data_IF_259259876454
#
_entry.id   IF_259259876454
#
_cell.length_a   1.000
_cell.length_b   1.000
_cell.length_c   1.000
_cell.angle_alpha   90.00
_cell.angle_beta   90.00
_cell.angle_gamma   90.00
#
_symmetry.space_group_name_H-M   'P 1'
#
loop_
_entity.id
_entity.type
_entity.pdbx_description
1 polymer ?
#
# COMPACT_ATOMS: atom_id res chain seq x y z
N UNK A 1 20.46 16.72 52.03
CA UNK A 1 20.87 15.81 50.74
C UNK A 1 19.51 17.39 50.50
N UNK A 2 19.51 17.34 48.89
CA UNK A 2 18.50 17.80 47.73
C UNK A 2 17.53 16.39 47.49
N UNK A 3 16.56 16.57 47.95
CA UNK A 3 15.77 15.18 47.78
C UNK A 3 14.22 16.08 47.31
N UNK A 4 13.74 15.25 46.80
CA UNK A 4 12.27 15.60 46.37
C UNK A 4 11.30 14.84 47.76
N UNK A 5 10.52 15.49 48.21
CA UNK A 5 9.08 14.94 48.63
C UNK A 5 7.79 15.04 48.39
N UNK A 6 7.55 13.36 48.47
CA UNK A 6 6.07 13.13 47.74
C UNK A 6 5.01 13.70 48.79
N UNK A 7 4.35 14.41 48.98
CA UNK A 7 3.25 15.08 50.29
C UNK A 7 2.28 14.64 50.14
N UNK A 8 1.98 13.31 49.24
CA UNK A 8 0.47 12.68 49.83
C UNK A 8 1.17 11.53 50.21
N UNK A 9 2.18 10.41 50.59
CA UNK A 9 2.89 9.36 51.19
C UNK A 9 3.69 9.80 51.93
N UNK A 10 4.48 10.66 52.16
CA UNK A 10 5.53 11.09 53.66
C UNK A 10 6.94 10.56 52.53
N UNK A 11 7.05 10.14 51.31
CA UNK A 11 8.43 9.51 50.65
C UNK A 11 9.52 10.23 50.50
N UNK A 12 10.39 10.40 50.58
CA UNK A 12 11.49 11.62 49.88
C UNK A 12 12.29 10.30 48.97
N UNK A 13 12.38 10.79 47.63
CA UNK A 13 13.18 10.51 46.28
C UNK A 13 14.28 11.21 46.00
N UNK A 14 15.20 10.23 45.59
CA UNK A 14 16.92 11.22 45.35
C UNK A 14 17.02 12.21 44.24
N UNK A 15 17.51 13.14 43.97
CA UNK A 15 17.26 13.86 42.86
C UNK A 15 17.70 12.95 41.19
N UNK A 16 16.90 13.41 40.32
CA UNK A 16 17.40 12.06 38.85
C UNK A 16 16.40 11.07 39.01
N UNK A 17 15.77 10.18 40.40
CA UNK A 17 15.27 9.04 40.01
C UNK A 17 13.15 9.46 39.44
N UNK A 18 13.07 8.48 39.62
CA UNK A 18 11.64 8.27 38.62
C UNK A 18 11.07 6.97 39.38
N UNK A 19 9.57 7.39 39.68
CA UNK A 19 9.04 6.29 40.22
C UNK A 19 7.15 6.36 40.16
N UNK A 20 6.65 5.16 40.52
CA UNK A 20 5.39 5.24 40.21
C UNK A 20 4.87 5.04 41.74
N UNK A 21 3.71 5.37 42.23
CA UNK A 21 3.11 5.76 43.21
C UNK A 21 1.69 5.34 43.39
N UNK A 22 0.96 4.46 44.65
CA UNK A 22 0.31 4.23 44.85
C UNK A 22 -1.41 4.96 44.30
N UNK A 23 -1.21 6.17 44.22
CA UNK A 23 -2.45 6.81 43.69
C UNK A 23 -1.97 7.21 41.90
N UNK A 24 -1.16 6.29 40.96
CA UNK A 24 -1.18 5.93 39.93
C UNK A 24 -0.72 7.11 39.46
N UNK A 25 -0.09 7.43 39.84
CA UNK A 25 1.23 8.77 38.84
C UNK A 25 2.72 8.39 38.61
N UNK A 26 3.13 8.61 37.74
CA UNK A 26 4.56 8.52 37.47
C UNK A 26 5.43 10.16 37.57
N UNK A 27 6.12 9.93 38.92
CA UNK A 27 7.15 10.91 38.89
C UNK A 27 8.15 11.12 38.86
N UNK A 28 9.00 12.43 38.67
CA UNK A 28 10.16 12.85 38.38
C UNK A 28 10.98 13.84 39.55
N UNK A 29 11.90 13.57 40.17
CA UNK A 29 13.06 14.43 40.90
C UNK A 29 13.42 15.02 40.10
N UNK A 30 13.17 16.16 39.59
CA UNK A 30 14.16 17.24 39.00
C UNK A 30 15.46 17.65 39.40
N UNK A 31 16.37 18.13 38.89
CA UNK A 31 17.92 18.80 39.26
C UNK A 31 17.94 19.64 40.25
N UNK A 32 16.53 20.62 39.82
CA UNK A 32 16.69 21.57 40.72
C UNK A 32 15.90 21.73 42.18
N UNK A 33 15.53 20.37 42.22
CA UNK A 33 14.58 19.63 43.45
C UNK A 33 13.18 19.81 43.01
N UNK A 34 12.72 20.51 42.23
CA UNK A 34 11.11 20.38 42.07
C UNK A 34 10.83 18.57 41.19
N UNK A 35 9.80 18.44 41.81
CA UNK A 35 8.61 17.52 41.56
C UNK A 35 7.71 17.30 40.48
N UNK A 36 7.58 16.62 39.61
CA UNK A 36 6.98 16.59 38.55
C UNK A 36 6.26 15.26 38.29
N UNK A 37 5.12 14.84 38.08
CA UNK A 37 3.91 13.78 38.55
C UNK A 37 2.96 14.19 37.28
N UNK A 38 2.80 13.24 36.77
CA UNK A 38 2.20 12.93 35.38
C UNK A 38 1.06 11.81 36.29
N UNK A 39 -0.38 12.09 35.60
CA UNK A 39 -1.29 11.04 35.98
C UNK A 39 -1.02 9.48 34.74
N UNK A 40 -0.89 8.05 35.47
CA UNK A 40 -0.63 7.20 34.61
C UNK A 40 -2.27 6.85 34.07
N UNK A 41 -2.62 7.23 34.36
CA UNK A 41 -4.25 6.41 33.60
C UNK A 41 -4.98 7.16 32.62
N UNK A 42 -5.60 6.90 31.98
CA UNK A 42 -6.76 7.87 31.30
C UNK A 42 -8.04 7.99 31.57
N UNK A 43 -9.29 8.57 31.59
CA UNK A 43 -10.05 8.72 31.99
C UNK A 43 -11.37 8.37 30.65
N UNK A 44 -11.63 7.47 30.82
CA UNK A 44 -13.44 7.05 29.52
C UNK A 44 -13.66 8.03 28.83
N UNK A 45 -13.55 8.05 27.83
CA UNK A 45 -14.59 9.33 27.27
C UNK A 45 -15.56 8.52 26.30
N UNK A 46 -16.73 9.04 25.81
CA UNK A 46 -17.71 8.65 24.60
C UNK A 46 -17.67 6.73 24.48
N UNK A 47 -18.14 6.22 26.13
CA UNK A 47 -18.55 5.32 25.36
C UNK A 47 -20.47 5.13 25.26
N UNK A 48 -20.77 3.73 25.20
CA UNK A 48 -22.54 3.73 24.83
C UNK A 48 -22.72 4.16 26.42
N UNK A 49 -24.23 4.57 25.81
CA UNK A 49 -24.94 4.57 27.61
C UNK A 49 -25.66 3.49 28.24
N UNK A 50 -25.86 2.31 27.32
CA UNK A 50 -25.70 0.62 28.16
C UNK A 50 -24.41 0.55 29.05
N UNK A 51 -23.22 1.34 28.68
CA UNK A 51 -22.20 0.92 29.58
C UNK A 51 -21.87 1.71 30.80
N UNK A 52 -21.20 1.22 31.24
CA UNK A 52 -20.64 2.21 33.27
C UNK A 52 -18.69 1.86 32.53
N UNK A 53 -18.25 2.51 33.84
CA UNK A 53 -16.99 2.50 34.11
C UNK A 53 -16.52 2.36 35.71
N UNK A 54 -15.39 1.29 35.55
CA UNK A 54 -14.62 1.34 36.81
C UNK A 54 -13.66 1.41 37.48
N UNK A 55 -12.69 2.27 38.63
CA UNK A 55 -11.21 2.42 38.74
C UNK A 55 -10.83 0.98 39.10
N UNK A 56 -9.64 0.16 38.07
CA UNK A 56 -8.65 -1.04 38.85
C UNK A 56 -7.55 0.39 39.32
N UNK A 57 -7.84 0.67 40.34
CA UNK A 57 -6.44 0.97 41.59
C UNK A 57 -5.34 0.01 41.30
N UNK A 58 -5.07 -0.98 41.39
CA UNK A 58 -3.94 -2.19 40.80
C UNK A 58 -3.36 -1.80 39.65
N UNK A 59 -4.30 -2.14 38.56
CA UNK A 59 -3.37 -1.68 37.12
C UNK A 59 -3.83 -0.29 37.01
N UNK A 60 -3.86 0.72 37.57
CA UNK A 60 -4.21 2.05 37.30
C UNK A 60 -4.91 2.16 35.87
N UNK A 61 -5.89 1.58 35.79
CA UNK A 61 -6.45 2.28 34.22
C UNK A 61 -8.39 2.02 35.09
N UNK A 62 -9.18 2.58 34.26
CA UNK A 62 -10.52 2.50 34.03
C UNK A 62 -10.85 1.01 32.99
N UNK A 63 -11.75 0.58 33.30
CA UNK A 63 -12.38 -1.01 32.79
C UNK A 63 -13.56 -0.46 32.29
N UNK A 64 -14.17 -0.88 31.01
CA UNK A 64 -15.17 -0.35 30.76
C UNK A 64 -16.22 -1.42 30.06
N UNK A 65 -17.41 -1.45 30.92
CA UNK A 65 -18.27 -3.05 30.57
C UNK A 65 -19.61 -2.75 30.48
N UNK A 66 -20.62 -3.69 29.81
CA UNK A 66 -21.92 -3.32 29.92
C UNK A 66 -22.59 -3.16 31.46
N UNK A 67 -23.30 -2.39 31.88
CA UNK A 67 -24.18 -2.44 33.07
C UNK A 67 -24.72 -3.65 33.63
N UNK A 68 -25.20 -4.40 32.76
CA UNK A 68 -26.13 -5.50 32.99
C UNK A 68 -25.25 -7.26 33.23
N UNK A 69 -23.81 -6.69 32.29
CA UNK A 69 -22.92 -7.91 32.99
C UNK A 69 -21.48 -7.45 32.75
N UNK A 70 -20.47 -7.86 33.58
CA UNK A 70 -19.02 -6.76 33.55
C UNK A 70 -18.41 -7.26 32.92
N UNK A 71 -18.18 -8.73 32.50
CA UNK A 71 -17.52 -9.63 31.79
C UNK A 71 -17.78 -9.22 30.52
N UNK A 72 -18.57 -8.29 30.21
CA UNK A 72 -18.92 -8.08 28.48
C UNK A 72 -18.28 -6.23 28.45
N UNK A 73 -17.00 -6.60 27.75
CA UNK A 73 -16.61 -5.34 27.84
C UNK A 73 -16.61 -3.83 27.07
N UNK A 74 -16.71 -2.86 27.16
CA UNK A 74 -17.17 -2.06 26.41
C UNK A 74 -16.19 -0.84 25.64
N UNK A 75 -16.71 -0.21 24.34
CA UNK A 75 -15.73 0.92 23.53
C UNK A 75 -15.72 1.90 24.33
N UNK A 76 -14.59 2.40 24.06
CA UNK A 76 -14.46 3.92 24.28
C UNK A 76 -13.41 4.75 23.86
N UNK A 77 -13.38 6.23 23.34
CA UNK A 77 -12.63 6.97 22.72
C UNK A 77 -10.91 7.47 23.26
N UNK A 78 -10.93 6.94 24.20
CA UNK A 78 -9.60 6.70 25.10
C UNK A 78 -8.50 5.79 25.32
N UNK A 79 -9.21 4.75 24.47
CA UNK A 79 -8.35 3.45 24.35
C UNK A 79 -8.61 3.20 22.79
N UNK A 80 -8.22 4.08 21.45
CA UNK A 80 -7.97 3.76 20.67
C UNK A 80 -6.51 2.63 20.80
N UNK A 81 -6.67 1.60 20.99
CA UNK A 81 -5.92 0.65 20.44
C UNK A 81 -6.18 -0.30 19.75
N UNK A 82 -7.34 -0.65 18.99
CA UNK A 82 -7.97 -1.68 18.10
C UNK A 82 -8.82 -1.18 17.25
N UNK A 83 -8.66 -1.63 15.80
CA UNK A 83 -10.04 -1.63 14.99
C UNK A 83 -11.37 -3.00 14.70
N UNK A 84 -12.35 -2.43 14.94
CA UNK A 84 -13.19 -3.53 14.62
C UNK A 84 -13.61 -3.59 13.47
N UNK A 85 -13.54 -4.98 12.95
CA UNK A 85 -13.98 -5.37 11.61
C UNK A 85 -15.58 -5.88 11.58
N UNK A 86 -16.45 -5.14 11.41
CA UNK A 86 -17.90 -5.02 11.90
C UNK A 86 -18.59 -6.24 11.02
N UNK A 87 -17.41 -6.92 9.78
CA UNK A 87 -18.01 -7.99 8.72
C UNK A 87 -17.91 -9.14 9.58
N UNK A 88 -16.84 -9.21 10.86
CA UNK A 88 -16.84 -10.85 11.10
C UNK A 88 -16.77 -10.32 12.79
N UNK A 89 -16.92 -8.88 13.10
CA UNK A 89 -16.96 -9.14 14.97
C UNK A 89 -15.43 -9.08 15.22
N UNK A 90 -14.13 -9.37 14.47
CA UNK A 90 -12.83 -9.46 14.79
C UNK A 90 -12.39 -8.12 15.22
N UNK A 91 -11.31 -8.25 15.87
CA UNK A 91 -10.71 -7.00 16.67
C UNK A 91 -8.86 -7.19 16.28
N UNK A 92 -8.51 -5.71 15.74
CA UNK A 92 -7.23 -5.52 15.18
C UNK A 92 -6.64 -4.74 15.89
N UNK A 93 -5.42 -4.88 16.12
CA UNK A 93 -4.50 -4.27 16.49
C UNK A 93 -3.86 -2.49 15.67
N UNK A 94 -3.79 -1.67 16.53
CA UNK A 94 -3.39 -0.34 15.76
C UNK A 94 -2.21 -0.89 14.87
N UNK A 95 -2.10 -0.30 13.48
CA UNK A 95 -0.97 -0.81 12.99
C UNK A 95 -1.19 -1.62 12.05
N UNK A 96 -2.06 -3.19 12.77
CA UNK A 96 -1.61 -3.93 12.18
C UNK A 96 -2.23 -4.20 10.36
N UNK A 97 -2.15 -5.44 9.90
CA UNK A 97 -2.59 -5.39 8.49
C UNK A 97 -3.10 -6.75 8.67
N UNK A 98 -3.98 -7.04 8.26
CA UNK A 98 -4.74 -8.21 7.93
C UNK A 98 -5.37 -8.46 6.15
N UNK A 99 -6.12 -9.57 6.42
CA UNK A 99 -6.63 -10.18 4.77
C UNK A 99 -8.17 -10.57 5.70
N UNK A 100 -9.25 -10.70 4.88
CA UNK A 100 -10.47 -10.98 5.26
C UNK A 100 -10.87 -11.96 4.69
N UNK A 101 -12.42 -12.61 5.27
CA UNK A 101 -12.70 -13.87 4.57
C UNK A 101 -13.54 -13.25 3.21
N UNK A 102 -14.36 -11.84 3.00
CA UNK A 102 -14.76 -11.32 1.51
C UNK A 102 -13.59 -10.37 1.01
N UNK A 103 -12.02 -10.91 1.11
CA UNK A 103 -11.44 -10.47 -0.09
C UNK A 103 -10.75 -8.90 0.29
N UNK A 104 -11.10 -8.69 1.62
CA UNK A 104 -10.35 -7.56 1.80
C UNK A 104 -9.08 -7.12 2.13
N UNK A 105 -8.16 -6.05 1.91
CA UNK A 105 -6.82 -6.22 2.90
C UNK A 105 -7.17 -4.60 3.75
N UNK A 106 -7.04 -4.80 4.55
CA UNK A 106 -7.17 -3.86 5.45
C UNK A 106 -6.09 -3.24 6.62
N UNK A 107 -6.46 -2.58 7.10
CA UNK A 107 -4.63 -1.41 7.62
C UNK A 107 -5.61 -0.71 8.85
N UNK A 108 -5.41 -0.86 10.00
CA UNK A 108 -6.01 -0.46 11.41
C UNK A 108 -4.96 0.81 11.57
N UNK A 109 -5.38 2.06 11.35
CA UNK A 109 -4.35 3.35 11.67
C UNK A 109 -3.98 3.63 12.24
N UNK A 110 -3.27 4.95 13.22
CA UNK A 110 -2.79 5.07 14.25
C UNK A 110 -3.83 6.09 15.04
N UNK A 111 -4.56 6.57 14.48
CA UNK A 111 -5.56 7.18 14.47
C UNK A 111 -6.98 6.53 15.26
N UNK A 112 -6.92 5.07 14.88
CA UNK A 112 -8.04 3.98 14.64
C UNK A 112 -8.76 3.97 13.90
N UNK A 113 -8.84 4.63 12.92
CA UNK A 113 -9.76 4.54 11.90
C UNK A 113 -9.01 3.40 10.79
N UNK A 114 -9.96 2.23 10.62
CA UNK A 114 -9.84 1.55 9.69
C UNK A 114 -10.09 1.49 8.10
N UNK A 115 -8.96 1.49 7.22
CA UNK A 115 -9.16 1.39 5.96
C UNK A 115 -8.97 -0.01 4.83
N UNK A 116 -9.63 -0.30 4.47
CA UNK A 116 -10.09 -1.67 3.98
C UNK A 116 -10.18 -1.28 2.64
N UNK A 117 -9.25 -1.74 1.44
CA UNK A 117 -9.71 -2.43 0.33
C UNK A 117 -9.47 -3.58 -0.51
N UNK A 118 -10.23 -3.30 -1.32
CA UNK A 118 -10.91 -5.29 -1.90
C UNK A 118 -9.29 -5.55 -3.08
N UNK A 119 -9.11 -6.77 -2.73
CA UNK A 119 -8.08 -7.40 -3.24
C UNK A 119 -8.19 -7.81 -4.59
N UNK A 120 -9.48 -7.75 -5.11
CA UNK A 120 -9.67 -8.75 -6.40
C UNK A 120 -10.26 -7.28 -7.34
N UNK A 121 -9.92 -8.20 -8.41
CA UNK A 121 -10.42 -6.51 -9.61
C UNK A 121 -11.10 -7.43 -10.57
N UNK A 122 -12.63 -6.85 -10.73
CA UNK A 122 -13.76 -7.41 -12.05
C UNK A 122 -13.60 -7.45 -13.32
N UNK A 123 -13.57 -8.36 -13.57
CA UNK A 123 -13.21 -8.29 -15.13
C UNK A 123 -14.30 -7.61 -16.10
N UNK A 124 -14.13 -6.48 -16.28
CA UNK A 124 -15.42 -5.99 -17.19
C UNK A 124 -14.94 -5.74 -18.76
N UNK A 125 -14.10 -6.57 -19.46
CA UNK A 125 -14.06 -6.42 -20.72
C UNK A 125 -13.15 -7.99 -20.74
N UNK A 126 -13.79 -8.67 -21.89
CA UNK A 126 -13.26 -10.10 -22.26
C UNK A 126 -14.24 -10.75 -23.45
N UNK A 127 -13.61 -11.29 -24.30
CA UNK A 127 -14.44 -12.38 -25.57
C UNK A 127 -15.97 -12.71 -25.24
N UNK A 128 -16.65 -12.92 -25.73
CA UNK A 128 -18.53 -13.05 -25.58
C UNK A 128 -18.45 -14.55 -25.43
N UNK A 129 -17.17 -15.56 -26.10
CA UNK A 129 -17.57 -16.33 -25.89
C UNK A 129 -16.93 -17.57 -24.38
N UNK A 130 -16.60 -16.10 -23.47
CA UNK A 130 -15.53 -16.36 -22.38
C UNK A 130 -17.04 -16.13 -21.20
N UNK A 131 -16.37 -16.75 -19.93
CA UNK A 131 -17.27 -16.61 -18.63
C UNK A 131 -16.48 -16.24 -17.70
N UNK A 132 -17.03 -15.87 -16.60
CA UNK A 132 -16.15 -15.41 -15.51
C UNK A 132 -16.53 -16.25 -14.22
N UNK A 133 -16.21 -16.40 -13.07
CA UNK A 133 -15.98 -16.85 -12.06
C UNK A 133 -15.30 -16.97 -10.84
N UNK A 134 -15.82 -16.34 -9.45
CA UNK A 134 -15.18 -15.71 -8.82
C UNK A 134 -14.41 -17.14 -7.83
N UNK A 135 -13.12 -17.16 -7.77
CA UNK A 135 -12.40 -17.91 -6.62
C UNK A 135 -11.91 -17.30 -5.83
N UNK A 136 -13.33 -17.88 -4.40
CA UNK A 136 -12.73 -17.09 -2.89
C UNK A 136 -11.86 -17.05 -2.05
N UNK A 137 -10.85 -18.22 -2.39
CA UNK A 137 -9.81 -18.86 -1.94
C UNK A 137 -9.01 -17.77 -2.57
N UNK A 138 -8.56 -17.84 -4.01
CA UNK A 138 -7.52 -16.90 -4.42
C UNK A 138 -8.03 -15.45 -4.43
N UNK A 139 -8.91 -14.92 -4.07
CA UNK A 139 -9.53 -13.61 -4.47
C UNK A 139 -9.39 -13.10 -5.74
N UNK A 140 -9.73 -13.65 -6.65
CA UNK A 140 -9.75 -13.23 -8.01
C UNK A 140 -10.85 -13.66 -8.76
N UNK A 141 -11.34 -12.88 -10.18
CA UNK A 141 -12.07 -14.03 -10.96
C UNK A 141 -10.86 -14.74 -11.79
N UNK A 142 -11.80 -15.53 -12.21
CA UNK A 142 -10.72 -16.60 -12.96
C UNK A 142 -11.38 -16.55 -14.23
N UNK A 143 -11.32 -16.05 -16.16
CA UNK A 143 -11.82 -16.09 -16.82
C UNK A 143 -11.53 -16.94 -17.91
N UNK A 144 -12.38 -17.98 -18.70
CA UNK A 144 -12.19 -19.67 -19.38
C UNK A 144 -13.09 -19.65 -20.62
N UNK A 145 -12.83 -20.44 -21.50
CA UNK A 145 -14.41 -20.72 -22.18
C UNK A 145 -15.78 -21.03 -21.50
N UNK A 146 -16.74 -20.71 -22.15
CA UNK A 146 -17.71 -21.72 -21.61
C UNK A 146 -18.39 -22.66 -21.83
N UNK A 147 -17.34 -23.84 -23.23
CA UNK A 147 -17.53 -24.78 -22.84
C UNK A 147 -16.29 -25.20 -22.22
N UNK A 148 -15.37 -24.79 -21.89
CA UNK A 148 -13.78 -25.71 -21.34
C UNK A 148 -13.79 -24.49 -20.18
N UNK A 149 -13.77 -25.11 -19.00
CA UNK A 149 -13.14 -24.25 -17.82
C UNK A 149 -11.33 -24.68 -17.69
N UNK A 150 -11.19 -25.30 -18.41
CA UNK A 150 -9.96 -25.60 -18.28
C UNK A 150 -9.12 -24.43 -19.58
N UNK A 151 -9.38 -23.82 -20.16
CA UNK A 151 -8.81 -23.05 -21.21
C UNK A 151 -9.14 -21.64 -20.91
N UNK A 152 -7.97 -20.62 -19.98
CA UNK A 152 -8.39 -19.20 -19.99
C UNK A 152 -8.17 -18.42 -20.81
N UNK A 153 -9.44 -17.58 -20.05
CA UNK A 153 -9.35 -16.74 -21.89
C UNK A 153 -8.67 -14.82 -21.29
N UNK A 154 -8.30 -14.05 -22.35
CA UNK A 154 -8.07 -12.79 -22.54
C UNK A 154 -8.99 -11.63 -21.53
N UNK A 155 -8.39 -10.76 -20.65
CA UNK A 155 -9.00 -10.03 -20.00
C UNK A 155 -8.41 -8.82 -20.94
N UNK A 156 -9.66 -7.67 -21.29
CA UNK A 156 -8.95 -6.84 -22.00
C UNK A 156 -9.39 -5.40 -20.90
N UNK A 157 -9.47 -5.08 -20.02
CA UNK A 157 -9.98 -4.57 -19.37
C UNK A 157 -9.76 -4.34 -17.84
N UNK A 158 -8.51 -5.05 -17.06
CA UNK A 158 -8.26 -5.18 -15.85
C UNK A 158 -6.72 -4.96 -15.77
N UNK A 159 -6.11 -3.72 -14.81
CA UNK A 159 -5.18 -3.07 -14.53
C UNK A 159 -4.09 -4.47 -14.44
N UNK A 160 -3.25 -4.64 -15.26
CA UNK A 160 -2.37 -6.09 -15.11
C UNK A 160 -1.01 -5.54 -16.38
N UNK A 161 -2.30 -5.60 -17.48
CA UNK A 161 -1.21 -6.09 -18.64
C UNK A 161 -1.80 -4.66 -20.07
N UNK A 162 -0.77 -4.52 -20.33
CA UNK A 162 -1.20 -3.64 -22.02
C UNK A 162 -0.65 -4.67 -23.08
N UNK A 163 -1.73 -4.42 -24.17
CA UNK A 163 -1.38 -5.27 -25.39
C UNK A 163 -1.18 -4.26 -26.23
N UNK A 164 -0.17 -4.61 -26.72
CA UNK A 164 0.81 -4.58 -28.26
C UNK A 164 -0.41 -5.06 -29.35
N UNK A 165 -0.98 -4.79 -29.85
CA UNK A 165 -1.94 -5.00 -31.20
C UNK A 165 -1.04 -5.31 -32.30
N UNK A 166 -0.03 -4.55 -32.42
CA UNK A 166 0.64 -5.00 -34.01
C UNK A 166 1.17 -6.50 -33.96
N UNK A 167 1.59 -7.27 -32.81
CA UNK A 167 1.79 -8.76 -32.90
C UNK A 167 1.01 -9.57 -31.58
N UNK A 168 0.12 -8.82 -31.15
CA UNK A 168 -1.49 -9.33 -30.31
C UNK A 168 -0.12 -9.65 -28.89
N UNK A 169 0.86 -9.16 -28.30
CA UNK A 169 1.62 -9.70 -27.59
C UNK A 169 0.96 -8.87 -25.74
N UNK A 170 1.01 -8.91 -24.87
CA UNK A 170 1.01 -8.82 -23.71
C UNK A 170 2.12 -8.61 -22.74
N UNK A 171 2.36 -7.30 -22.01
CA UNK A 171 3.02 -7.10 -21.23
C UNK A 171 2.53 -6.44 -19.56
N UNK A 172 3.59 -6.98 -18.96
CA UNK A 172 3.03 -6.66 -17.54
C UNK A 172 3.49 -5.21 -17.23
N UNK A 173 2.32 -4.00 -16.45
CA UNK A 173 2.37 -3.06 -16.12
C UNK A 173 3.65 -2.58 -15.17
N UNK A 174 4.09 -1.82 -16.03
CA UNK A 174 6.05 -1.56 -14.89
C UNK A 174 7.09 -1.87 -16.37
N UNK A 175 6.82 -2.54 -16.93
CA UNK A 175 7.77 -3.00 -17.94
C UNK A 175 8.17 -2.43 -19.23
N UNK A 176 9.47 -2.31 -19.35
CA UNK A 176 9.84 -2.03 -20.45
C UNK A 176 10.05 -2.82 -22.01
N UNK A 177 10.19 -3.09 -22.62
CA UNK A 177 10.05 -3.82 -23.77
C UNK A 177 10.20 -3.02 -25.45
N UNK A 178 11.29 -3.80 -26.20
CA UNK A 178 11.38 -3.65 -27.35
C UNK A 178 10.56 -4.50 -28.53
N UNK A 179 10.32 -3.74 -29.51
CA UNK A 179 9.46 -4.56 -30.66
C UNK A 179 10.16 -4.74 -31.86
N UNK A 180 9.63 -5.51 -32.30
CA UNK A 180 10.40 -5.72 -34.02
C UNK A 180 10.07 -4.79 -35.17
N UNK A 181 9.48 -3.69 -34.92
CA UNK A 181 9.16 -2.64 -35.89
C UNK A 181 9.65 -1.15 -35.13
N UNK A 182 11.09 -1.45 -34.34
CA UNK A 182 12.00 -0.40 -33.79
C UNK A 182 11.21 0.57 -32.95
N UNK A 183 10.26 0.25 -32.23
CA UNK A 183 10.06 0.86 -30.75
C UNK A 183 10.60 0.60 -29.35
N UNK A 184 10.99 1.36 -28.55
CA UNK A 184 10.56 1.35 -26.95
C UNK A 184 9.37 1.77 -26.48
N UNK A 185 8.58 0.70 -25.88
CA UNK A 185 7.46 0.87 -25.47
C UNK A 185 7.55 0.40 -23.90
N UNK A 186 6.84 1.50 -23.31
CA UNK A 186 6.44 1.03 -21.43
C UNK A 186 5.07 0.91 -21.06
N UNK A 187 4.88 0.15 -20.78
CA UNK A 187 3.31 -0.07 -20.09
C UNK A 187 3.21 0.49 -18.46
N UNK A 188 2.36 1.64 -18.42
CA UNK A 188 1.90 2.45 -17.48
C UNK A 188 0.97 2.12 -16.60
N UNK A 189 0.59 2.17 -15.11
CA UNK A 189 0.62 1.96 -13.61
C UNK A 189 -1.77 2.26 -14.57
N UNK A 190 -2.17 3.12 -15.07
CA UNK A 190 -3.23 3.06 -15.89
C UNK A 190 -3.58 2.24 -16.48
N UNK A 191 -2.90 1.15 -17.08
CA UNK A 191 -2.81 0.47 -17.89
C UNK A 191 -2.73 1.05 -19.41
N UNK A 192 -2.28 2.02 -19.68
CA UNK A 192 -1.76 2.86 -20.99
C UNK A 192 -0.61 2.62 -21.63
N UNK A 193 -0.33 2.05 -22.82
CA UNK A 193 0.94 2.28 -23.13
C UNK A 193 1.76 3.14 -24.05
N UNK A 194 2.91 3.38 -23.96
CA UNK A 194 4.01 4.81 -24.48
C UNK A 194 4.80 3.81 -24.99
N UNK A 195 5.07 4.52 -26.66
CA UNK A 195 6.20 3.96 -27.28
C UNK A 195 6.88 4.68 -28.19
N UNK A 196 7.79 4.73 -28.23
CA UNK A 196 8.68 5.79 -28.96
C UNK A 196 9.71 4.94 -29.89
N UNK A 197 9.95 5.32 -30.95
CA UNK A 197 10.72 5.33 -31.86
C UNK A 197 12.13 4.99 -31.68
N UNK A 198 13.25 3.95 -32.18
CA UNK A 198 14.79 3.73 -31.38
C UNK A 198 15.12 4.67 -32.60
N UNK A 199 14.99 5.20 -33.74
CA UNK A 199 16.10 5.42 -34.85
C UNK A 199 15.55 6.47 -34.93
N UNK A 200 16.88 7.49 -35.63
CA UNK A 200 16.92 8.67 -35.84
C UNK A 200 16.49 8.54 -37.57
N UNK A 201 16.39 9.20 -37.82
CA UNK A 201 16.02 9.49 -39.30
C UNK A 201 17.48 10.70 -39.97
N UNK A 202 18.70 10.43 -40.65
CA UNK A 202 19.34 11.13 -40.99
C UNK A 202 18.77 12.22 -41.63
N UNK A 203 19.12 13.19 -41.37
CA UNK A 203 19.15 14.82 -42.11
C UNK A 203 20.96 15.42 -42.32
N UNK A 204 20.58 16.70 -43.51
CA UNK A 204 21.99 16.94 -43.86
C UNK A 204 23.37 16.04 -44.07
N UNK A 205 22.72 15.16 -44.89
CA UNK A 205 24.42 14.99 -45.52
C UNK A 205 24.15 15.09 -47.38
N UNK A 206 25.66 14.64 -47.66
CA UNK A 206 25.53 15.14 -49.05
C UNK A 206 24.90 14.71 -49.85
N UNK A 207 24.58 15.21 -50.98
CA UNK A 207 23.67 15.10 -52.03
C UNK A 207 24.22 13.79 -53.04
N UNK A 208 25.55 13.51 -52.76
CA UNK A 208 26.03 12.27 -53.44
C UNK A 208 25.97 10.71 -52.13
N UNK A 209 25.27 11.27 -51.51
CA UNK A 209 25.25 9.80 -50.08
C UNK A 209 23.45 9.41 -50.79
N UNK A 210 23.27 8.54 -50.00
CA UNK A 210 22.13 8.43 -49.72
C UNK A 210 21.89 7.25 -48.41
N UNK A 211 20.87 6.94 -48.04
CA UNK A 211 20.04 6.35 -46.69
C UNK A 211 19.85 4.89 -46.96
N UNK A 212 19.93 3.88 -46.43
CA UNK A 212 18.90 2.80 -46.40
C UNK A 212 18.62 2.45 -44.70
N UNK A 213 17.61 1.89 -44.46
CA UNK A 213 17.52 1.55 -43.19
C UNK A 213 17.50 0.01 -42.84
N UNK A 214 18.55 -0.68 -41.98
CA UNK A 214 18.97 -1.29 -41.22
C UNK A 214 17.26 -1.69 -40.16
N UNK A 215 16.45 -2.87 -40.61
CA UNK A 215 15.45 -3.11 -39.51
C UNK A 215 16.52 -3.79 -38.71
N UNK A 216 17.78 -4.60 -38.44
CA UNK A 216 18.52 -5.77 -37.76
C UNK A 216 18.96 -4.88 -36.32
N UNK A 217 19.74 -3.41 -36.83
CA UNK A 217 20.16 -2.49 -36.17
C UNK A 217 18.98 -1.16 -35.65
N UNK A 218 18.12 -1.40 -36.22
CA UNK A 218 16.89 -0.43 -35.89
C UNK A 218 17.90 0.86 -36.31
N UNK A 219 18.75 1.43 -37.27
CA UNK A 219 19.16 2.62 -37.81
C UNK A 219 19.28 2.66 -38.95
N UNK A 220 19.49 4.03 -39.68
CA UNK A 220 20.18 4.44 -40.77
C UNK A 220 21.24 4.11 -40.97
N UNK A 221 21.27 3.63 -41.53
CA UNK A 221 23.21 3.87 -42.55
C UNK A 221 23.23 5.03 -44.15
N UNK A 222 24.64 5.85 -43.46
CA UNK A 222 24.59 6.30 -45.13
C UNK A 222 25.55 6.24 -45.44
N UNK A 223 25.43 6.26 -46.50
CA UNK A 223 26.75 5.94 -47.72
C UNK A 223 26.65 6.39 -49.33
N UNK A 224 27.94 6.58 -49.90
CA UNK A 224 27.86 7.17 -50.92
C UNK A 224 26.75 6.22 -52.22
N UNK A 225 26.31 6.70 -52.91
CA UNK A 225 25.43 6.57 -54.14
C UNK A 225 25.73 5.70 -55.27
N UNK A 226 27.30 5.62 -55.27
CA UNK A 226 28.25 4.72 -56.17
C UNK A 226 28.48 3.55 -55.34
N UNK A 227 28.71 3.43 -54.41
CA UNK A 227 29.42 2.52 -53.33
C UNK A 227 29.04 2.48 -51.96
N UNK A 228 27.99 1.63 -51.64
CA UNK A 228 27.28 1.69 -49.93
C UNK A 228 28.30 0.77 -49.50
N UNK A 229 29.87 0.70 -49.46
CA UNK A 229 30.74 -0.07 -49.01
C UNK A 229 31.60 1.11 -47.91
N UNK A 230 31.10 2.80 -48.77
CA UNK A 230 31.71 3.80 -48.42
C UNK A 230 30.85 4.55 -47.11
N UNK A 231 31.00 4.81 -46.01
CA UNK A 231 30.01 5.87 -45.22
C UNK A 231 30.01 6.83 -45.50
N UNK A 232 29.16 7.81 -45.04
CA UNK A 232 29.17 9.19 -45.58
C UNK A 232 29.02 9.96 -43.73
N UNK A 233 30.46 11.01 -44.35
CA UNK A 233 30.20 11.63 -42.81
C UNK A 233 28.79 12.32 -42.70
N UNK A 234 28.38 12.07 -40.71
CA UNK A 234 27.17 12.85 -40.78
C UNK A 234 27.75 13.85 -39.46
N UNK A 235 26.75 14.66 -39.67
CA UNK A 235 26.87 15.87 -38.13
C UNK A 235 26.33 15.18 -37.09
N UNK A 236 27.64 15.22 -36.09
CA UNK A 236 26.96 14.93 -34.75
C UNK A 236 26.02 15.68 -34.39
N UNK A 237 24.85 14.53 -33.73
CA UNK A 237 23.87 14.97 -33.08
C UNK A 237 24.37 15.35 -31.13
#
# INVERSE_FOLDING_TARGET
MRQCLYDKDGTWHDIGSSWRTSDCMSCYCQANGDMGCCQTYFEPLGFPDDCMKEFDQKACKYNVFKKNDRSIPCHFRGRMRQCLYDNDGTWHDIGSRWRTSDCMRCYCQANGVMSCCQTYFEPTRFPDDCMMEFDQKACKYNVFKKNDRSIPCPIYGGMRQCLYDKDGTWHDIGSSWRTSDCMSCYCEANGDMSCCQTYFEPMGFPDDCMKEFDQKACKYNVFKKNDSSIPCPMPRQ
#
